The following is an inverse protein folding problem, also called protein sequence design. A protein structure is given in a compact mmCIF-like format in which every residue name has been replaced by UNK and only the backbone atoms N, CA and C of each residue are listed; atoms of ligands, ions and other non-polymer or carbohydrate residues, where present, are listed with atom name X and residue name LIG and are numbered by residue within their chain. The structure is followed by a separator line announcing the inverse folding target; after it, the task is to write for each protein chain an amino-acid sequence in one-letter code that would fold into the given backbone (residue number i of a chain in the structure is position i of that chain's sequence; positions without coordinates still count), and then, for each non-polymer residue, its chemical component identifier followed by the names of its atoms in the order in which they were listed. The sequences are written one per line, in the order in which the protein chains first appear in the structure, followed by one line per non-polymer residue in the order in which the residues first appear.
data_IF_874469544326
#
_entry.id   IF_874469544326
#
_cell.length_a   1.000
_cell.length_b   1.000
_cell.length_c   1.000
_cell.angle_alpha   90.00
_cell.angle_beta   90.00
_cell.angle_gamma   90.00
#
_symmetry.space_group_name_H-M   'P 1'
#
loop_
_entity.id
_entity.type
_entity.pdbx_description
1 polymer ?
#
# COMPACT_ATOMS: atom_id res chain seq x y z
N UNK A 1 24.42 39.27 11.18
CA UNK A 1 23.96 39.59 9.46
C UNK A 1 22.80 38.30 9.35
N UNK A 2 21.18 38.86 9.43
CA UNK A 2 20.35 38.06 9.07
C UNK A 2 20.61 37.19 7.72
N UNK A 3 20.58 35.91 8.37
CA UNK A 3 20.91 35.16 7.01
C UNK A 3 19.65 33.80 7.02
N UNK A 4 19.36 33.98 5.23
CA UNK A 4 18.06 32.66 5.34
C UNK A 4 18.39 31.52 5.39
N UNK A 5 17.90 31.19 6.21
CA UNK A 5 17.82 29.24 5.54
C UNK A 5 18.27 28.90 4.44
N UNK A 6 17.35 28.76 3.66
CA UNK A 6 18.14 28.37 2.35
C UNK A 6 18.90 29.87 1.38
N UNK A 7 19.39 29.57 0.65
CA UNK A 7 20.30 30.63 0.15
C UNK A 7 19.56 30.76 -1.17
N UNK A 8 19.19 31.48 -1.03
CA UNK A 8 18.57 31.92 -2.65
C UNK A 8 19.13 33.88 -3.32
N UNK A 9 19.46 33.57 -4.54
CA UNK A 9 19.25 35.37 -5.32
C UNK A 9 17.87 35.89 -5.67
N UNK A 10 17.75 37.04 -5.07
CA UNK A 10 16.65 37.45 -5.57
C UNK A 10 16.83 38.88 -5.93
N UNK A 11 15.77 39.49 -6.95
CA UNK A 11 16.30 40.49 -8.16
C UNK A 11 15.95 41.81 -6.80
N UNK A 12 15.25 41.86 -5.68
CA UNK A 12 15.45 42.90 -5.06
C UNK A 12 16.14 42.79 -3.68
N UNK A 13 15.91 44.10 -3.03
CA UNK A 13 16.97 44.49 -1.66
C UNK A 13 16.30 43.39 -0.33
N UNK A 14 17.11 42.60 -0.36
CA UNK A 14 16.33 41.18 0.63
C UNK A 14 16.49 41.77 2.34
N UNK A 15 17.68 42.77 2.16
CA UNK A 15 18.33 43.34 3.36
C UNK A 15 17.30 43.94 4.75
N UNK A 16 16.07 44.83 3.86
CA UNK A 16 15.37 45.80 4.37
C UNK A 16 14.03 45.43 4.39
N UNK A 17 13.82 45.78 5.88
CA UNK A 17 12.33 45.54 6.28
C UNK A 17 11.38 46.04 5.53
N UNK A 18 10.22 45.38 5.12
CA UNK A 18 9.82 44.03 5.33
C UNK A 18 10.07 42.95 4.85
N UNK A 19 10.96 43.07 3.28
CA UNK A 19 11.20 42.24 2.60
C UNK A 19 12.08 41.06 3.23
N UNK A 20 12.56 40.79 3.95
CA UNK A 20 13.48 40.23 4.33
C UNK A 20 12.78 39.11 5.34
N UNK A 21 11.48 39.30 6.27
CA UNK A 21 10.30 39.07 6.61
C UNK A 21 9.05 38.49 6.04
N UNK A 22 8.79 38.83 4.85
CA UNK A 22 7.93 38.19 3.45
C UNK A 22 8.85 36.85 2.76
N UNK A 23 10.19 36.72 2.62
CA UNK A 23 10.83 35.87 2.20
C UNK A 23 10.96 34.66 3.19
N UNK A 24 11.18 35.26 4.42
CA UNK A 24 11.56 33.97 5.38
C UNK A 24 9.97 33.29 5.41
N UNK A 25 9.16 34.39 5.51
CA UNK A 25 7.55 33.33 5.76
C UNK A 25 7.30 32.76 4.50
N UNK A 26 7.40 33.13 2.77
CA UNK A 26 7.79 32.20 2.00
C UNK A 26 8.37 30.85 1.75
N UNK A 27 9.82 31.01 2.13
CA UNK A 27 10.59 29.89 2.32
C UNK A 27 9.82 29.08 3.21
N UNK A 28 9.66 29.30 4.52
CA UNK A 28 8.76 28.30 5.44
C UNK A 28 7.80 27.74 4.67
N UNK A 29 6.93 28.60 4.11
CA UNK A 29 5.74 28.06 3.36
C UNK A 29 6.00 26.72 1.87
N UNK A 30 6.99 27.19 1.99
CA UNK A 30 7.51 26.09 0.61
C UNK A 30 7.93 25.11 1.06
N UNK A 31 8.48 25.11 2.11
CA UNK A 31 9.24 23.64 2.59
C UNK A 31 7.85 22.96 3.56
N UNK A 32 7.04 23.85 4.25
CA UNK A 32 6.00 22.94 4.63
C UNK A 32 5.07 22.08 4.03
N UNK A 33 5.13 22.68 2.95
CA UNK A 33 4.05 21.93 1.49
C UNK A 33 4.96 21.19 0.70
N UNK A 34 6.45 21.16 0.93
CA UNK A 34 7.00 19.95 0.22
C UNK A 34 6.61 18.62 1.09
N UNK A 35 7.29 19.24 2.79
CA UNK A 35 7.08 18.31 3.50
C UNK A 35 5.74 17.19 3.95
N UNK A 36 4.74 18.26 3.01
CA UNK A 36 3.34 17.51 3.35
C UNK A 36 3.35 16.62 2.07
N UNK A 37 3.54 16.88 1.12
CA UNK A 37 3.79 16.70 -0.35
C UNK A 37 4.41 15.11 -0.22
N UNK A 38 5.79 15.35 0.67
CA UNK A 38 6.26 14.20 0.44
C UNK A 38 5.81 12.82 1.71
N UNK A 39 4.87 13.36 2.90
CA UNK A 39 4.62 12.57 3.31
C UNK A 39 3.11 11.99 2.60
N UNK A 40 2.62 12.71 2.15
CA UNK A 40 1.07 12.17 1.46
C UNK A 40 1.97 10.77 0.95
N UNK A 41 2.90 11.39 -0.26
CA UNK A 41 3.29 10.33 -1.46
C UNK A 41 3.13 9.01 -0.72
N UNK A 42 3.98 9.00 0.31
CA UNK A 42 4.72 8.29 1.17
C UNK A 42 3.91 7.51 1.91
N UNK A 43 2.63 7.66 2.55
CA UNK A 43 1.85 7.22 3.19
C UNK A 43 0.42 6.50 2.25
N UNK A 44 0.66 7.46 0.60
CA UNK A 44 -0.20 6.98 -0.32
C UNK A 44 0.03 5.71 -0.78
N UNK A 45 1.31 5.09 -0.84
CA UNK A 45 1.91 4.18 -1.27
C UNK A 45 1.17 3.08 -0.51
N UNK A 46 2.10 3.34 1.04
CA UNK A 46 1.96 2.27 2.00
C UNK A 46 0.46 1.78 1.85
N UNK A 47 -0.59 2.79 1.75
CA UNK A 47 -1.80 2.68 1.78
C UNK A 47 -2.17 1.20 0.70
N UNK A 48 -1.70 1.68 -0.27
CA UNK A 48 -2.56 1.39 -1.45
C UNK A 48 -1.92 -0.56 -1.69
N UNK A 49 -0.63 -0.67 -0.90
CA UNK A 49 -0.05 -1.97 -0.57
C UNK A 49 -0.73 -2.34 0.53
N UNK A 50 -1.54 -1.80 1.40
CA UNK A 50 -2.07 -2.32 2.46
C UNK A 50 -3.51 -2.91 2.18
N UNK A 51 -4.16 -1.95 1.44
CA UNK A 51 -5.55 -2.25 1.07
C UNK A 51 -5.11 -3.03 -0.20
N UNK A 52 -4.33 -3.62 -0.58
CA UNK A 52 -4.47 -4.77 -1.59
C UNK A 52 -3.98 -5.96 -0.55
N UNK A 53 -3.17 -6.06 0.39
CA UNK A 53 -3.02 -7.24 1.19
C UNK A 53 -4.23 -7.80 2.01
N UNK A 54 -5.44 -6.64 2.41
CA UNK A 54 -6.80 -6.74 2.76
C UNK A 54 -7.72 -7.08 1.83
N UNK A 55 -7.39 -7.04 0.50
CA UNK A 55 -7.95 -7.68 -0.44
C UNK A 55 -8.01 -8.98 -0.78
N UNK A 56 -6.32 -9.07 -0.33
CA UNK A 56 -5.93 -10.59 -0.63
C UNK A 56 -6.41 -11.62 0.56
N UNK A 57 -6.56 -10.91 1.68
CA UNK A 57 -7.18 -12.00 2.87
C UNK A 57 -8.63 -11.86 2.79
N UNK A 58 -9.54 -10.94 2.09
CA UNK A 58 -10.53 -11.41 2.61
C UNK A 58 -10.54 -12.07 1.09
N UNK A 59 -10.00 -12.44 0.15
CA UNK A 59 -10.45 -13.22 -0.81
C UNK A 59 -9.74 -14.77 -0.25
N UNK A 60 -9.04 -15.22 0.18
CA UNK A 60 -8.03 -16.32 0.79
C UNK A 60 -9.75 -16.61 1.48
N UNK A 61 -10.11 -16.00 2.42
CA UNK A 61 -11.16 -16.38 3.08
C UNK A 61 -12.36 -16.72 2.89
N UNK A 62 -13.05 -16.29 1.88
CA UNK A 62 -13.84 -16.62 0.67
C UNK A 62 -13.96 -17.54 0.17
N UNK A 63 -12.46 -17.82 -0.16
CA UNK A 63 -12.36 -19.12 -1.01
C UNK A 63 -12.48 -20.81 -0.03
N UNK A 64 -11.73 -20.56 1.12
CA UNK A 64 -12.00 -20.88 2.44
C UNK A 64 -13.39 -21.37 3.05
N UNK A 65 -14.61 -20.34 2.60
CA UNK A 65 -15.72 -20.51 3.25
C UNK A 65 -16.90 -20.31 1.65
N UNK A 66 -16.46 -21.01 0.25
CA UNK A 66 -17.07 -21.04 -0.84
C UNK A 66 -18.90 -22.16 -0.76
N UNK A 67 -18.69 -23.22 0.62
CA UNK A 67 -19.40 -24.27 0.42
C UNK A 67 -20.72 -23.27 1.25
N UNK A 68 -21.94 -23.14 0.63
CA UNK A 68 -23.00 -23.13 0.71
C UNK A 68 -23.84 -23.70 2.05
N UNK A 69 -23.41 -24.71 2.44
CA UNK A 69 -23.96 -25.67 3.44
C UNK A 69 -23.61 -25.42 4.65
N UNK A 70 -22.15 -25.32 4.96
CA UNK A 70 -21.25 -24.80 5.91
C UNK A 70 -21.19 -23.45 6.45
N UNK A 71 -21.84 -22.54 5.24
CA UNK A 71 -21.34 -20.95 5.71
C UNK A 71 -22.02 -20.13 5.44
N UNK A 72 -22.82 -19.02 6.29
CA UNK A 72 -23.85 -18.25 6.00
C UNK A 72 -22.82 -16.67 5.48
N UNK A 73 -23.50 -15.98 4.59
CA UNK A 73 -23.15 -14.54 3.82
C UNK A 73 -23.15 -13.54 4.94
N UNK A 74 -22.30 -12.99 5.10
CA UNK A 74 -22.28 -11.56 5.45
C UNK A 74 -22.76 -11.04 5.09
N UNK A 75 -23.99 -9.94 5.60
CA UNK A 75 -24.72 -9.22 5.46
C UNK A 75 -24.16 -7.58 5.80
N UNK A 76 -24.31 -7.18 4.29
CA UNK A 76 -23.94 -5.52 4.53
C UNK A 76 -24.74 -4.79 4.96
N UNK A 77 -25.63 -5.11 6.10
CA UNK A 77 -26.17 -3.83 6.84
C UNK A 77 -25.68 -4.05 7.80
N UNK A 78 -25.79 -3.01 8.74
CA UNK A 78 -24.76 -2.69 9.69
C UNK A 78 -25.93 -2.82 11.15
N UNK A 79 -26.25 -3.05 11.72
CA UNK A 79 -27.11 -3.32 13.00
C UNK A 79 -26.31 -2.23 13.62
N UNK A 80 -27.15 -1.67 14.86
CA UNK A 80 -27.07 -0.53 15.70
C UNK A 80 -25.94 -1.24 16.97
N UNK A 81 -26.37 -2.71 17.10
CA UNK A 81 -25.36 -3.45 18.19
C UNK A 81 -23.72 -3.03 17.76
N UNK A 82 -23.76 -3.76 16.20
CA UNK A 82 -22.14 -3.55 15.73
C UNK A 82 -21.66 -2.15 15.38
N UNK A 83 -22.57 -1.35 15.15
CA UNK A 83 -22.00 -0.14 15.19
C UNK A 83 -21.44 0.33 15.98
N UNK A 84 -21.79 0.10 17.77
CA UNK A 84 -21.70 0.34 19.30
C UNK A 84 -20.19 -0.18 19.27
N UNK A 85 -19.94 -1.68 19.05
CA UNK A 85 -18.78 -2.79 18.77
C UNK A 85 -17.77 -1.91 18.14
N UNK A 86 -17.90 -0.85 16.78
CA UNK A 86 -17.01 -0.50 15.94
C UNK A 86 -16.69 0.64 16.57
N UNK A 87 -17.27 1.12 17.37
CA UNK A 87 -17.06 2.86 17.74
C UNK A 87 -16.43 2.51 19.16
N UNK A 88 -16.71 1.48 20.00
CA UNK A 88 -15.84 1.17 20.65
C UNK A 88 -14.60 0.37 20.58
N UNK A 89 -14.13 0.12 19.87
CA UNK A 89 -12.87 -0.95 18.87
C UNK A 89 -11.98 0.00 18.79
N UNK A 90 -10.79 -0.12 19.99
CA UNK A 90 -9.41 0.14 20.18
C UNK A 90 -8.60 -0.72 19.50
N UNK A 91 -8.09 0.24 18.14
CA UNK A 91 -7.50 -0.22 16.79
C UNK A 91 -5.92 -1.06 17.51
N UNK A 92 -5.45 -0.53 18.52
CA UNK A 92 -3.90 -0.68 19.09
C UNK A 92 -4.28 -2.37 20.04
N UNK A 93 -5.06 -2.85 20.15
CA UNK A 93 -5.75 -3.68 21.01
C UNK A 93 -5.87 -5.28 20.46
N UNK A 94 -5.67 -5.31 19.03
CA UNK A 94 -6.82 -6.48 18.59
C UNK A 94 -5.55 -7.98 18.34
N UNK A 95 -6.08 -8.89 19.63
CA UNK A 95 -5.25 -10.14 19.27
C UNK A 95 -5.34 -11.08 18.12
N UNK A 96 -4.11 -11.92 17.99
CA UNK A 96 -3.99 -12.20 16.62
C UNK A 96 -4.96 -13.43 15.99
N UNK A 97 -5.68 -14.00 17.40
CA UNK A 97 -6.69 -14.49 17.04
C UNK A 97 -8.28 -14.50 16.87
N UNK A 98 -8.40 -13.03 16.68
CA UNK A 98 -9.68 -12.33 15.61
C UNK A 98 -9.66 -12.06 14.44
N UNK A 99 -8.27 -12.64 13.65
CA UNK A 99 -7.86 -12.04 12.20
C UNK A 99 -8.78 -13.20 11.12
N UNK A 100 -9.87 -14.11 11.83
CA UNK A 100 -10.48 -15.47 10.75
C UNK A 100 -11.46 -14.82 10.34
N UNK A 101 -11.93 -14.31 9.05
CA UNK A 101 -13.05 -13.75 8.67
C UNK A 101 -14.28 -15.42 7.99
N UNK A 102 -14.98 -15.79 9.01
CA UNK A 102 -15.48 -16.69 9.24
C UNK A 102 -17.29 -16.92 8.29
N UNK A 103 -17.16 -16.16 7.36
CA UNK A 103 -18.01 -15.49 6.61
C UNK A 103 -17.82 -15.19 5.32
N UNK A 104 -18.68 -15.65 4.25
CA UNK A 104 -18.54 -15.03 2.82
C UNK A 104 -18.73 -13.93 2.65
N UNK A 105 -18.09 -13.40 2.86
CA UNK A 105 -17.77 -11.51 2.24
C UNK A 105 -18.33 -11.47 0.99
N UNK A 106 -19.49 -11.06 0.31
CA UNK A 106 -19.73 -10.27 -0.71
C UNK A 106 -19.12 -8.85 -1.17
N UNK A 107 -18.78 -8.89 -2.40
CA UNK A 107 -17.60 -8.35 -2.84
C UNK A 107 -18.23 -6.50 -3.64
N UNK A 108 -19.72 -6.96 -3.85
CA UNK A 108 -20.80 -5.99 -4.60
C UNK A 108 -22.18 -5.94 -3.99
N UNK A 109 -22.65 -5.05 -3.55
CA UNK A 109 -23.66 -4.99 -2.72
C UNK A 109 -25.01 -5.66 -3.51
N UNK A 110 -24.52 -6.07 -4.64
CA UNK A 110 -25.61 -7.29 -5.54
C UNK A 110 -25.90 -8.56 -5.72
N UNK A 111 -24.74 -8.77 -5.03
CA UNK A 111 -24.03 -10.23 -4.46
C UNK A 111 -24.62 -10.63 -3.18
N UNK A 112 -24.93 -9.29 -2.47
CA UNK A 112 -25.57 -9.65 -1.41
C UNK A 112 -26.54 -10.17 -0.89
N UNK A 113 -27.42 -9.80 -1.67
CA UNK A 113 -29.43 -10.92 -1.85
C UNK A 113 -29.01 -11.45 -3.08
N UNK A 114 -29.13 -12.56 -2.69
CA UNK A 114 -28.84 -13.79 -3.91
C UNK A 114 -30.40 -14.99 -3.29
N UNK A 115 -30.95 -14.86 -4.45
CA UNK A 115 -32.31 -15.91 -3.82
C UNK A 115 -31.45 -17.21 -3.75
N UNK A 116 -31.08 -17.23 -4.54
CA UNK A 116 -30.33 -19.22 -4.66
C UNK A 116 -28.94 -18.97 -4.20
N UNK A 117 -28.31 -18.63 -3.16
CA UNK A 117 -26.60 -19.46 -3.05
C UNK A 117 -26.27 -20.59 -3.41
N UNK A 118 -25.42 -20.82 -4.39
CA UNK A 118 -24.30 -22.13 -4.57
C UNK A 118 -23.68 -22.13 -4.05
N UNK A 119 -22.81 -23.01 -4.47
CA UNK A 119 -21.07 -23.17 -4.62
C UNK A 119 -20.37 -22.51 -5.53
N UNK A 120 -21.42 -23.02 -6.71
CA UNK A 120 -20.91 -23.08 -8.15
C UNK A 120 -20.95 -21.16 -8.08
N UNK A 121 -21.67 -20.17 -7.56
CA UNK A 121 -22.02 -18.75 -7.62
C UNK A 121 -20.77 -18.50 -6.81
N UNK A 122 -20.64 -18.43 -5.54
CA UNK A 122 -19.49 -18.13 -4.56
C UNK A 122 -18.52 -18.42 -5.01
N UNK A 123 -17.89 -19.45 -5.55
CA UNK A 123 -16.30 -19.72 -6.81
C UNK A 123 -16.51 -18.86 -7.46
N UNK A 124 -17.57 -18.69 -8.51
CA UNK A 124 -17.28 -17.96 -10.21
C UNK A 124 -17.53 -16.46 -9.38
N UNK A 125 -17.63 -15.84 -7.88
CA UNK A 125 -17.53 -14.47 -7.85
C UNK A 125 -15.78 -14.23 -7.27
N UNK A 126 -15.18 -15.15 -6.42
CA UNK A 126 -13.92 -15.43 -6.32
C UNK A 126 -13.28 -15.08 -7.26
N UNK A 127 -12.99 -16.08 -8.32
CA UNK A 127 -12.83 -16.19 -9.46
C UNK A 127 -12.26 -14.54 -10.36
N UNK A 128 -13.62 -14.23 -10.22
CA UNK A 128 -14.12 -12.44 -11.04
C UNK A 128 -13.29 -11.71 -10.32
N UNK A 129 -13.30 -11.89 -8.57
CA UNK A 129 -12.60 -10.86 -7.77
C UNK A 129 -10.96 -10.68 -8.05
N UNK A 130 -10.57 -12.11 -7.96
CA UNK A 130 -9.15 -12.70 -8.10
C UNK A 130 -8.84 -11.98 -9.52
N UNK A 131 -9.23 -11.88 -10.42
CA UNK A 131 -8.67 -11.17 -12.05
C UNK A 131 -8.59 -10.07 -11.65
N UNK A 132 -9.85 -9.37 -11.21
CA UNK A 132 -9.69 -8.25 -11.26
C UNK A 132 -8.79 -7.37 -10.12
N UNK A 133 -8.35 -8.06 -8.94
CA UNK A 133 -7.68 -7.97 -8.31
C UNK A 133 -6.07 -7.95 -8.94
N UNK A 134 -5.51 -8.55 -9.92
CA UNK A 134 -4.61 -9.29 -10.82
C UNK A 134 -4.43 -7.81 -11.89
N UNK A 135 -5.29 -7.27 -12.10
CA UNK A 135 -5.48 -6.03 -13.19
C UNK A 135 -5.44 -4.99 -12.45
N UNK A 136 -6.00 -4.96 -10.80
CA UNK A 136 -5.80 -4.21 -10.60
C UNK A 136 -4.08 -3.72 -9.83
N UNK A 137 -3.68 -4.84 -9.63
CA UNK A 137 -2.31 -5.03 -9.35
C UNK A 137 -1.10 -4.89 -10.14
N UNK A 138 -1.45 -5.33 -11.34
CA UNK A 138 -0.69 -4.90 -12.97
C UNK A 138 -0.46 -2.97 -12.99
N UNK A 139 -1.60 -2.30 -12.74
CA UNK A 139 -1.87 -1.39 -13.28
C UNK A 139 -1.48 -0.19 -11.94
N UNK A 140 -1.14 -0.82 -10.57
CA UNK A 140 -0.71 -0.44 -9.38
C UNK A 140 0.98 -0.51 -9.83
N UNK A 141 1.37 -1.55 -10.32
CA UNK A 141 2.82 -2.01 -10.27
C UNK A 141 3.34 -1.33 -11.66
N UNK A 142 2.31 -1.28 -12.52
CA UNK A 142 3.36 0.22 -13.90
C UNK A 142 3.52 1.40 -13.77
N UNK A 143 2.78 2.12 -12.41
CA UNK A 143 2.42 3.27 -11.73
C UNK A 143 3.68 3.48 -10.88
N UNK A 144 3.73 2.42 -9.40
CA UNK A 144 4.93 2.38 -8.67
C UNK A 144 6.13 1.98 -9.09
N UNK A 145 6.73 1.17 -10.50
CA UNK A 145 7.59 1.06 -11.03
C UNK A 145 8.17 2.73 -11.60
N UNK A 146 7.35 2.89 -11.93
CA UNK A 146 7.98 4.53 -12.83
C UNK A 146 8.05 5.22 -11.43
N UNK A 147 7.62 5.42 -10.53
CA UNK A 147 7.37 5.92 -9.49
C UNK A 147 8.87 5.60 -8.49
N UNK A 148 8.75 4.69 -7.69
CA UNK A 148 10.23 3.93 -6.90
C UNK A 148 11.78 4.29 -8.26
N UNK A 149 11.40 4.37 -9.42
CA UNK A 149 12.36 4.20 -10.18
C UNK A 149 12.80 6.28 -10.09
N UNK A 150 12.33 6.73 -9.88
CA UNK A 150 12.13 8.27 -10.15
C UNK A 150 13.03 8.62 -8.75
N UNK A 151 12.31 8.06 -7.19
CA UNK A 151 12.50 8.27 -6.34
C UNK A 151 13.97 7.35 -5.55
N UNK A 152 14.54 6.70 -5.98
CA UNK A 152 15.65 6.18 -6.14
C UNK A 152 17.34 6.90 -7.04
N UNK A 153 16.60 7.24 -8.20
CA UNK A 153 17.33 8.26 -8.83
C UNK A 153 17.43 9.59 -8.16
N UNK A 154 16.15 10.20 -8.26
CA UNK A 154 16.25 11.53 -7.09
C UNK A 154 17.20 11.51 -5.80
N UNK A 155 16.78 10.50 -5.52
CA UNK A 155 17.78 10.29 -3.82
C UNK A 155 19.51 10.21 -4.30
N UNK A 156 19.26 9.52 -5.05
CA UNK A 156 21.18 9.07 -5.62
C UNK A 156 21.65 10.67 -5.59
N UNK A 157 20.86 11.59 -6.55
CA UNK A 157 21.56 12.48 -6.98
C UNK A 157 21.67 13.28 -5.41
N UNK A 158 20.66 13.91 -5.05
CA UNK A 158 20.56 13.90 -3.74
C UNK A 158 21.87 13.75 -3.02
N UNK A 159 22.17 12.99 -2.59
CA UNK A 159 22.96 12.02 -2.12
C UNK A 159 24.45 12.59 -2.77
N UNK A 160 25.06 12.36 -4.05
CA UNK A 160 26.03 12.72 -4.18
C UNK A 160 26.39 14.45 -4.36
N UNK A 161 25.29 15.07 -4.24
CA UNK A 161 25.41 16.30 -4.17
C UNK A 161 25.73 16.84 -3.08
N UNK A 162 24.99 16.01 -1.70
CA UNK A 162 25.32 15.97 -0.58
C UNK A 162 26.61 15.41 0.21
N UNK A 163 27.23 14.80 -0.36
CA UNK A 163 28.40 14.45 -0.12
C UNK A 163 29.61 15.50 -0.82
N UNK A 164 29.49 15.44 -2.03
CA UNK A 164 29.98 16.85 -2.41
C UNK A 164 30.03 18.16 -1.74
N UNK A 165 28.96 18.44 -1.04
CA UNK A 165 28.60 20.09 -0.51
C UNK A 165 29.66 19.31 1.21
N UNK A 166 29.35 18.28 1.78
CA UNK A 166 30.30 18.11 2.78
C UNK A 166 31.68 18.10 2.80
N UNK A 167 32.56 17.75 1.81
CA UNK A 167 33.71 17.55 1.47
C UNK A 167 34.09 18.79 1.07
N UNK A 168 33.53 20.09 0.75
CA UNK A 168 33.88 20.97 0.22
C UNK A 168 33.32 21.85 1.47
N UNK A 169 32.84 21.58 2.84
CA UNK A 169 32.64 22.52 3.83
C UNK A 169 33.59 22.05 5.08
N UNK A 170 34.03 20.74 4.73
CA UNK A 170 35.51 20.33 5.48
C UNK A 170 36.74 20.79 4.95
N UNK A 171 36.75 21.04 4.02
CA UNK A 171 37.77 21.56 3.09
C UNK A 171 38.29 23.52 3.74
N UNK A 172 36.66 23.82 4.02
CA UNK A 172 37.01 25.19 3.89
C UNK A 172 36.48 25.73 5.12
N UNK A 173 36.88 24.54 6.10
CA UNK A 173 36.34 24.42 7.56
C UNK A 173 35.15 25.13 8.04
N UNK A 174 34.04 25.21 7.26
CA UNK A 174 32.81 25.50 7.58
C UNK A 174 32.32 24.24 8.37
N UNK A 175 30.96 25.02 9.40
CA UNK A 175 30.12 24.42 10.17
C UNK A 175 29.38 23.24 9.26
N UNK A 176 30.07 22.10 9.47
CA UNK A 176 29.80 20.44 9.05
C UNK A 176 28.74 19.88 9.04
N UNK A 177 28.05 20.19 10.59
CA UNK A 177 26.92 19.34 11.49
C UNK A 177 25.33 19.44 9.97
N UNK A 178 25.34 20.78 9.91
CA UNK A 178 24.16 20.42 8.36
C UNK A 178 24.26 19.63 7.30
N UNK A 179 25.64 19.21 7.32
CA UNK A 179 25.75 18.64 6.20
C UNK A 179 25.52 16.82 6.46
N UNK A 180 26.36 16.96 7.29
CA UNK A 180 26.18 15.74 7.61
C UNK A 180 24.77 15.01 8.26
N UNK A 181 23.88 16.15 9.15
CA UNK A 181 22.56 16.05 9.04
C UNK A 181 21.51 15.56 8.00
N UNK A 182 22.21 16.24 6.91
CA UNK A 182 21.29 16.32 5.76
C UNK A 182 21.46 14.79 4.89
N UNK A 183 22.99 14.66 4.68
CA UNK A 183 23.41 13.24 4.11
C UNK A 183 22.64 12.57 5.06
N UNK A 184 22.92 12.36 6.36
CA UNK A 184 22.32 10.96 7.24
C UNK A 184 20.83 11.07 6.96
N UNK A 185 19.64 11.94 6.46
CA UNK A 185 18.69 12.06 6.43
C UNK A 185 18.54 10.98 5.13
N UNK A 186 19.03 11.35 4.08
CA UNK A 186 18.82 11.25 2.49
C UNK A 186 19.65 9.73 2.54
N UNK A 187 20.30 9.48 3.58
CA UNK A 187 20.78 7.74 3.48
C UNK A 187 19.78 7.23 4.54
N UNK A 188 19.05 7.40 5.11
CA UNK A 188 18.08 6.44 6.18
C UNK A 188 16.80 6.39 5.04
N UNK A 189 16.22 7.92 4.17
CA UNK A 189 15.49 8.03 3.72
C UNK A 189 15.67 6.58 2.25
N UNK A 190 16.71 6.70 1.83
CA UNK A 190 17.04 5.83 0.86
C UNK A 190 17.11 3.98 0.83
N UNK A 191 17.49 3.93 2.52
CA UNK A 191 17.44 2.46 3.11
C UNK A 191 16.22 2.17 3.23
N UNK A 192 15.09 3.19 3.79
CA UNK A 192 13.57 2.79 4.61
C UNK A 192 13.15 2.19 2.93
N UNK A 193 13.45 3.44 1.92
CA UNK A 193 12.40 2.81 0.93
C UNK A 193 13.50 1.47 -0.10
N UNK A 194 14.33 0.86 0.26
CA UNK A 194 15.10 0.17 -0.30
C UNK A 194 14.04 -1.13 0.00
N UNK A 195 13.97 -1.13 1.61
CA UNK A 195 13.22 -1.90 2.30
C UNK A 195 11.74 -2.30 2.43
N UNK A 196 11.37 -1.57 1.92
CA UNK A 196 9.35 -1.54 1.63
C UNK A 196 9.86 -1.56 0.00
N UNK A 197 10.79 -1.38 -0.97
CA UNK A 197 10.42 -2.46 -2.03
C UNK A 197 10.58 -3.60 -2.20
N UNK A 198 11.97 -3.95 -1.16
CA UNK A 198 11.98 -5.75 -1.17
C UNK A 198 10.47 -6.01 -0.37
N UNK A 199 10.29 -5.55 0.87
CA UNK A 199 9.07 -5.80 1.79
C UNK A 199 7.43 -6.59 0.56
N UNK A 200 7.50 -5.12 -0.34
CA UNK A 200 6.49 -5.33 -0.84
C UNK A 200 6.60 -6.85 -1.65
N UNK A 201 7.91 -6.52 -2.63
CA UNK A 201 7.93 -7.35 -3.61
C UNK A 201 7.60 -9.12 -3.34
N UNK A 202 8.03 -9.15 -1.94
CA UNK A 202 8.55 -10.32 -1.39
C UNK A 202 6.42 -10.77 -0.90
N UNK A 203 6.14 -9.74 -0.16
CA UNK A 203 4.90 -9.82 -0.14
C UNK A 203 3.77 -10.15 -0.55
N UNK A 204 3.66 -9.54 -2.10
CA UNK A 204 2.94 -9.58 -2.82
C UNK A 204 2.92 -11.04 -3.94
N UNK A 205 4.45 -11.06 -4.25
CA UNK A 205 4.76 -12.64 -4.97
C UNK A 205 4.27 -13.35 -4.43
N UNK A 206 5.19 -13.91 -3.05
CA UNK A 206 4.58 -14.75 -2.09
C UNK A 206 3.68 -15.45 -1.58
N UNK A 207 2.50 -14.09 -1.43
CA UNK A 207 1.05 -14.12 -1.02
C UNK A 207 0.27 -14.43 -2.45
N UNK A 208 0.68 -13.86 -3.76
CA UNK A 208 -0.04 -14.01 -4.57
C UNK A 208 0.02 -15.97 -5.21
N UNK A 209 1.48 -16.11 -4.95
CA UNK A 209 1.67 -17.51 -5.43
C UNK A 209 1.03 -18.71 -4.63
N UNK A 210 1.07 -18.29 -3.04
CA UNK A 210 0.51 -19.31 -2.22
C UNK A 210 -0.96 -19.40 -2.49
N UNK A 211 -1.65 -18.45 -2.58
CA UNK A 211 -3.04 -17.95 -2.87
C UNK A 211 -3.71 -18.98 -3.81
N UNK A 212 -3.06 -19.25 -5.20
CA UNK A 212 -3.21 -19.75 -5.80
C UNK A 212 -3.37 -21.39 -5.91
N UNK A 213 -2.61 -21.74 -5.23
CA UNK A 213 -2.64 -23.22 -4.74
C UNK A 213 -3.17 -23.29 -4.07
N UNK A 214 -3.16 -22.58 -2.68
CA UNK A 214 -3.79 -23.06 -1.47
C UNK A 214 -5.34 -22.95 -1.40
N UNK A 215 -5.62 -21.55 -2.41
CA UNK A 215 -7.27 -21.65 -2.10
C UNK A 215 -8.04 -22.32 -3.24
N UNK A 216 -7.44 -23.32 -4.15
CA UNK A 216 -8.07 -24.02 -4.81
C UNK A 216 -8.14 -25.63 -3.85
N UNK A 217 -7.14 -25.74 -2.96
CA UNK A 217 -7.64 -26.93 -2.43
C UNK A 217 -8.10 -26.87 -1.08
N UNK A 218 -8.46 -25.45 -0.68
CA UNK A 218 -9.16 -25.37 1.00
C UNK A 218 -10.54 -25.10 0.01
N UNK A 219 -11.17 -24.95 -1.09
CA UNK A 219 -12.68 -24.47 -1.45
C UNK A 219 -13.97 -25.44 -0.94
N UNK A 220 -13.30 -26.77 -0.80
CA UNK A 220 -13.94 -28.45 -0.49
C UNK A 220 -14.44 -28.36 -1.53
N UNK A 221 -13.94 -28.79 -2.97
CA UNK A 221 -14.49 -28.78 -4.13
C UNK A 221 -14.99 -30.37 -4.18
N UNK A 222 -14.07 -31.02 -3.54
CA UNK A 222 -14.12 -32.49 -3.35
C UNK A 222 -15.47 -33.07 -3.59
N UNK A 223 -16.71 -32.05 -2.32
CA UNK A 223 -18.09 -32.15 -2.22
C UNK A 223 -18.73 -32.18 -3.58
N UNK A 224 -18.39 -31.09 -4.43
CA UNK A 224 -19.39 -30.78 -5.63
C UNK A 224 -18.73 -31.08 -6.82
N UNK A 225 -18.83 -32.49 -7.19
CA UNK A 225 -18.02 -32.58 -7.67
C UNK A 225 -18.68 -32.66 -9.30
N UNK A 226 -19.35 -31.67 -9.77
CA UNK A 226 -19.79 -31.36 -11.30
C UNK A 226 -18.67 -31.45 -12.49
N UNK A 227 -19.25 -31.97 -13.51
CA UNK A 227 -18.57 -31.74 -14.95
C UNK A 227 -18.26 -29.97 -14.93
N UNK A 228 -18.95 -29.03 -14.91
CA UNK A 228 -18.65 -27.80 -15.04
C UNK A 228 -18.13 -27.11 -13.79
N UNK A 229 -17.96 -27.52 -12.56
CA UNK A 229 -17.21 -27.38 -11.83
C UNK A 229 -15.84 -27.47 -11.84
N UNK A 230 -15.41 -28.71 -12.11
CA UNK A 230 -14.31 -29.51 -12.26
C UNK A 230 -13.53 -28.73 -13.88
N UNK A 231 -14.42 -28.05 -14.91
CA UNK A 231 -13.07 -27.26 -15.92
C UNK A 231 -13.31 -26.38 -15.51
N UNK A 232 -13.82 -25.35 -14.77
CA UNK A 232 -13.93 -24.07 -14.03
C UNK A 232 -12.45 -23.81 -12.97
N UNK A 233 -12.32 -25.18 -12.06
CA UNK A 233 -11.37 -25.60 -10.82
C UNK A 233 -10.14 -25.59 -11.92
N UNK A 234 -10.33 -26.90 -12.64
CA UNK A 234 -9.03 -26.81 -13.92
C UNK A 234 -8.66 -25.30 -14.64
N UNK A 235 -9.22 -24.86 -15.18
CA UNK A 235 -9.21 -23.32 -15.48
C UNK A 235 -8.51 -22.49 -14.65
N UNK A 236 -8.96 -22.18 -13.53
CA UNK A 236 -8.45 -21.58 -11.94
C UNK A 236 -7.22 -22.46 -12.39
N UNK A 237 -6.75 -23.40 -11.97
CA UNK A 237 -5.64 -24.01 -11.42
C UNK A 237 -4.56 -23.62 -12.63
N UNK A 238 -4.85 -23.75 -13.95
CA UNK A 238 -4.21 -23.47 -15.09
C UNK A 238 -3.95 -22.06 -14.98
N UNK A 239 -5.02 -20.82 -14.53
CA UNK A 239 -4.35 -19.57 -14.65
C UNK A 239 -3.73 -19.19 -13.54
N UNK A 240 -3.84 -19.76 -12.19
CA UNK A 240 -3.15 -19.77 -11.04
C UNK A 240 -1.45 -20.23 -11.30
N UNK A 241 -1.45 -21.29 -12.24
CA UNK A 241 -0.05 -21.65 -12.42
C UNK A 241 0.43 -20.72 -13.62
N UNK A 242 0.15 -19.48 -14.47
CA UNK A 242 0.52 -18.77 -15.14
C UNK A 242 1.08 -17.24 -14.67
N UNK A 243 2.50 -17.22 -14.34
CA UNK A 243 3.21 -15.92 -13.92
C UNK A 243 2.30 -14.39 -14.62
#
# INVERSE_FOLDING_TARGET
TREFPIRGSFPFNVTQSPNFEIILGSQCYVLFIACIWILIFDTSLLGFIRWINVQLIILQANYRHCNDTSTSRASLSVSQQNYNIIQAYQFLKVPEEQEEIRSFVPFTPEEANVAADSFLLRFRACVVHHRRLIDNLNDCNSLFTVVLFGQIFSSCILICVGLFVLVVSLHENRNIFKDIVMLGIGLAHLFYWCIYGDQLMIEVIIFFFNCDSQFIYECGWENHLSKKSKRLILNGLTQGLTP
#
